data_IF_568922323677
#
_entry.id   IF_568922323677
#
_cell.length_a   1.000
_cell.length_b   1.000
_cell.length_c   1.000
_cell.angle_alpha   90.00
_cell.angle_beta   90.00
_cell.angle_gamma   90.00
#
_symmetry.space_group_name_H-M   'P 1'
#
loop_
_entity.id
_entity.type
_entity.pdbx_description
1 polymer ?
#
# COMPACT_ATOMS: atom_id res chain seq x y z
N UNK A 1 -1.17 -4.53 -18.33
CA UNK A 1 -1.38 -5.19 -17.15
C UNK A 1 -2.63 -4.64 -16.75
N UNK A 2 -3.84 -5.79 -16.06
CA UNK A 2 -4.86 -5.10 -15.26
C UNK A 2 -5.12 -5.00 -13.56
N UNK A 3 -5.25 -3.76 -12.90
CA UNK A 3 -5.57 -4.30 -11.83
C UNK A 3 -5.69 -5.32 -11.12
N UNK A 4 -4.98 -5.89 -9.88
CA UNK A 4 -5.52 -7.25 -9.28
C UNK A 4 -5.60 -6.60 -7.77
N UNK A 5 -6.34 -7.18 -7.25
CA UNK A 5 -6.62 -7.34 -5.69
C UNK A 5 -6.06 -8.14 -4.31
N UNK A 6 -5.89 -9.24 -4.97
CA UNK A 6 -4.56 -9.96 -3.95
C UNK A 6 -5.48 -10.43 -2.81
N UNK A 7 -6.33 -10.77 -2.47
CA UNK A 7 -7.19 -11.20 -1.33
C UNK A 7 -7.27 -9.96 -0.14
N UNK A 8 -6.90 -9.10 -0.56
CA UNK A 8 -6.87 -7.39 0.19
C UNK A 8 -7.35 -6.64 0.15
N UNK A 9 -7.69 -5.63 1.12
CA UNK A 9 -8.55 -4.07 0.95
C UNK A 9 -7.68 -3.43 0.24
N UNK A 10 -8.73 -2.57 -1.26
CA UNK A 10 -8.06 -1.76 -2.06
C UNK A 10 -9.36 -0.01 -1.79
N UNK A 11 -8.62 1.08 -1.69
CA UNK A 11 -9.51 2.06 -2.16
C UNK A 11 -9.99 2.45 -3.73
N UNK A 12 -9.64 1.66 -4.91
CA UNK A 12 -10.05 1.17 -5.82
C UNK A 12 -10.89 0.15 -5.70
N UNK A 13 -11.35 -0.50 -4.87
CA UNK A 13 -12.33 -1.73 -4.96
C UNK A 13 -13.55 -1.62 -5.57
N UNK A 14 -13.65 -0.10 -5.32
CA UNK A 14 -15.37 0.41 -6.33
C UNK A 14 -15.10 1.00 -7.77
N UNK A 15 -13.77 1.11 -8.01
CA UNK A 15 -13.57 1.93 -9.32
C UNK A 15 -12.20 1.42 -9.68
N UNK A 16 -12.67 0.68 -10.86
CA UNK A 16 -11.51 -0.36 -11.77
C UNK A 16 -11.04 0.58 -12.99
N UNK A 17 -11.49 1.96 -12.76
CA UNK A 17 -11.28 2.73 -14.21
C UNK A 17 -10.44 3.41 -13.84
N UNK A 18 -10.05 3.83 -12.39
CA UNK A 18 -9.62 5.04 -11.65
C UNK A 18 -7.84 3.91 -11.71
N UNK A 19 -8.04 2.89 -11.18
CA UNK A 19 -7.03 2.11 -10.96
C UNK A 19 -6.15 1.51 -12.12
N UNK A 20 -7.11 1.04 -13.28
CA UNK A 20 -6.30 0.80 -14.43
C UNK A 20 -5.95 2.64 -14.75
N UNK A 21 -6.78 3.40 -14.78
CA UNK A 21 -5.85 4.87 -15.33
C UNK A 21 -4.82 5.09 -15.10
N UNK A 22 -4.48 4.49 -13.30
CA UNK A 22 -3.39 4.61 -12.76
C UNK A 22 -2.06 3.96 -13.67
N UNK A 23 -2.55 2.97 -13.77
CA UNK A 23 -1.46 2.15 -14.53
C UNK A 23 -1.17 2.15 -15.98
N UNK A 24 -2.21 3.04 -16.86
CA UNK A 24 -1.88 3.29 -17.93
C UNK A 24 -1.31 4.65 -18.07
N UNK A 25 -0.86 5.65 -16.76
CA UNK A 25 -0.08 6.86 -16.82
C UNK A 25 1.30 6.65 -16.42
N UNK A 26 1.28 5.33 -15.50
CA UNK A 26 3.03 4.65 -15.24
C UNK A 26 3.25 4.23 -16.61
N UNK A 27 2.10 3.31 -17.55
CA UNK A 27 2.88 3.15 -18.78
C UNK A 27 3.19 4.44 -19.94
N UNK A 28 2.46 5.30 -19.59
CA UNK A 28 3.19 6.17 -20.21
C UNK A 28 4.16 7.18 -20.08
N UNK A 29 4.39 7.62 -19.05
CA UNK A 29 5.36 8.50 -18.20
C UNK A 29 6.44 7.15 -17.92
N UNK A 30 6.40 5.85 -17.32
CA UNK A 30 7.57 5.53 -17.06
C UNK A 30 8.33 5.78 -16.06
N UNK A 31 8.21 6.20 -15.03
CA UNK A 31 8.73 6.89 -14.30
C UNK A 31 9.78 5.95 -13.00
N UNK A 32 10.75 5.90 -12.96
CA UNK A 32 12.16 5.06 -12.15
C UNK A 32 11.31 5.58 -11.01
N UNK A 33 11.39 6.47 -10.51
CA UNK A 33 10.90 6.92 -9.18
C UNK A 33 9.60 6.96 -8.81
N UNK A 34 8.57 6.62 -7.89
CA UNK A 34 7.35 6.38 -7.74
C UNK A 34 7.32 6.52 -6.36
N UNK A 35 6.27 7.71 -6.01
CA UNK A 35 5.97 7.81 -4.27
C UNK A 35 4.27 7.82 -4.40
N UNK A 36 4.00 6.77 -3.38
CA UNK A 36 2.51 7.21 -2.82
C UNK A 36 2.22 7.25 -1.46
N UNK A 37 1.43 8.40 -1.20
CA UNK A 37 1.12 8.54 0.42
C UNK A 37 0.15 8.21 0.38
N UNK A 38 -0.20 7.63 1.71
CA UNK A 38 -1.62 5.97 1.78
C UNK A 38 -1.49 4.91 1.35
N UNK A 39 -0.10 4.15 2.12
CA UNK A 39 -0.10 2.90 1.76
C UNK A 39 -1.39 2.06 1.76
N UNK A 40 -2.26 2.08 2.76
CA UNK A 40 -2.88 1.17 3.16
C UNK A 40 -2.74 -0.46 3.61
N UNK A 41 -3.37 -1.17 2.69
CA UNK A 41 -2.99 -2.84 2.64
C UNK A 41 -2.30 -2.50 1.25
N UNK A 42 -1.59 -1.95 1.06
CA UNK A 42 -0.22 -1.77 -0.19
C UNK A 42 -0.81 -2.81 -1.43
N UNK A 43 -2.06 -3.17 -1.39
CA UNK A 43 -2.82 -3.38 -2.72
C UNK A 43 -2.20 -2.81 -4.42
N UNK A 44 -2.41 -1.28 -4.07
CA UNK A 44 -1.91 -0.56 -4.90
C UNK A 44 -0.25 -0.35 -5.04
N UNK A 45 0.29 -0.14 -3.86
CA UNK A 45 1.85 -0.54 -4.08
C UNK A 45 2.14 -1.58 -4.98
N UNK A 46 1.58 -2.71 -4.57
CA UNK A 46 1.58 -4.02 -5.42
C UNK A 46 1.86 -3.88 -6.64
N UNK A 47 0.66 -3.19 -7.50
CA UNK A 47 0.56 -3.15 -8.70
C UNK A 47 1.33 -2.09 -9.29
N UNK A 48 1.55 -1.11 -8.67
CA UNK A 48 2.44 -0.11 -9.40
C UNK A 48 3.99 -0.72 -9.37
N UNK A 49 4.74 -1.71 -8.04
CA UNK A 49 5.60 -2.09 -8.37
C UNK A 49 5.73 -3.60 -8.97
N UNK A 50 4.72 -3.99 -9.79
CA UNK A 50 4.59 -5.37 -11.09
C UNK A 50 5.01 -4.35 -12.10
N UNK A 51 4.00 -3.33 -12.18
CA UNK A 51 4.11 -2.35 -13.18
C UNK A 51 5.14 -2.11 -13.36
N UNK A 52 6.06 -0.67 -12.79
CA UNK A 52 7.50 -0.31 -12.71
C UNK A 52 8.40 -1.56 -13.01
N UNK A 53 8.32 -2.90 -12.62
CA UNK A 53 9.61 -3.57 -12.49
C UNK A 53 9.52 -4.27 -13.92
N UNK A 54 8.13 -3.83 -14.74
CA UNK A 54 8.03 -4.40 -16.06
C UNK A 54 8.97 -3.49 -17.02
N UNK A 55 8.05 -2.46 -16.70
CA UNK A 55 8.82 -1.66 -17.50
C UNK A 55 10.11 -1.22 -17.64
N UNK A 56 10.63 -1.07 -16.01
CA UNK A 56 11.88 -0.13 -16.00
C UNK A 56 13.02 -1.24 -15.72
N UNK A 57 12.45 -2.80 -16.23
CA UNK A 57 13.24 -4.05 -16.14
C UNK A 57 14.34 -4.29 -14.52
N UNK A 58 13.52 -3.70 -13.84
CA UNK A 58 13.81 -3.97 -12.45
C UNK A 58 14.59 -2.80 -11.81
N UNK A 59 15.10 -1.53 -12.72
CA UNK A 59 15.51 -0.41 -12.38
C UNK A 59 14.02 0.44 -12.00
N UNK A 60 14.07 0.67 -11.09
CA UNK A 60 13.25 1.64 -10.52
C UNK A 60 13.02 1.65 -8.60
N UNK A 61 12.64 2.93 -8.10
CA UNK A 61 12.14 2.80 -6.22
C UNK A 61 11.12 3.18 -6.26
N UNK A 62 10.78 3.07 -5.35
CA UNK A 62 8.75 2.88 -4.98
C UNK A 62 9.45 3.22 -3.37
N UNK A 63 8.20 4.49 -3.20
CA UNK A 63 8.19 5.03 -1.72
C UNK A 63 7.37 5.35 -1.36
N UNK A 64 7.06 4.36 -0.33
CA UNK A 64 5.33 4.48 0.37
C UNK A 64 5.42 5.29 1.80
N UNK A 65 4.78 6.09 2.11
CA UNK A 65 4.62 6.75 3.37
C UNK A 65 3.11 6.47 3.59
N UNK A 66 2.75 6.03 4.94
CA UNK A 66 1.58 5.77 5.74
C UNK A 66 2.08 6.02 7.47
N UNK A 67 0.73 5.70 7.67
CA UNK A 67 0.89 5.79 9.37
C UNK A 67 1.00 4.42 10.11
N UNK A 68 0.93 3.60 8.98
CA UNK A 68 0.81 1.78 9.09
C UNK A 68 0.90 1.74 10.54
N UNK A 69 -0.32 1.86 11.22
CA UNK A 69 -0.77 2.11 12.64
C UNK A 69 -0.61 0.30 13.05
N UNK A 70 -0.10 -0.09 13.97
CA UNK A 70 -0.33 -1.08 14.87
C UNK A 70 -1.54 -0.48 15.94
N UNK A 71 -2.79 -1.00 15.75
CA UNK A 71 -3.87 -0.50 16.72
C UNK A 71 -4.59 0.21 18.16
N UNK A 72 -3.29 0.63 18.77
CA UNK A 72 -3.33 0.60 20.05
C UNK A 72 -3.06 2.50 20.25
N UNK A 73 -2.61 3.04 19.74
CA UNK A 73 -2.26 4.30 20.87
C UNK A 73 -3.07 5.47 19.33
N UNK A 74 -4.04 6.72 20.01
CA UNK A 74 -3.85 7.86 19.67
C UNK A 74 -4.14 8.02 18.45
N UNK A 75 -5.12 7.84 17.99
CA UNK A 75 -5.76 9.12 16.59
C UNK A 75 -7.08 9.77 17.26
N UNK A 76 -6.43 11.10 17.14
CA UNK A 76 -7.55 12.19 16.94
C UNK A 76 -8.75 11.97 16.66
N UNK A 77 -9.87 12.08 17.32
CA UNK A 77 -11.44 11.57 17.01
C UNK A 77 -11.84 11.70 16.14
N UNK A 78 -10.89 12.68 14.73
CA UNK A 78 -11.29 13.74 13.76
C UNK A 78 -10.66 12.36 12.57
N UNK A 79 -9.62 11.65 12.30
CA UNK A 79 -9.22 10.61 11.60
C UNK A 79 -10.04 9.08 11.35
N UNK A 80 -11.44 9.06 12.57
CA UNK A 80 -11.82 7.75 12.91
C UNK A 80 -12.14 7.06 11.61
N UNK A 81 -12.09 7.08 10.29
CA UNK A 81 -12.80 6.33 9.40
C UNK A 81 -11.65 5.07 8.79
N UNK A 82 -10.40 5.10 9.60
CA UNK A 82 -9.73 3.82 9.25
C UNK A 82 -9.67 2.74 10.14
N UNK A 83 -10.58 2.84 11.58
CA UNK A 83 -10.84 1.58 12.26
C UNK A 83 -12.01 0.96 11.79
N UNK A 84 -13.38 1.75 11.55
CA UNK A 84 -13.96 1.12 11.30
C UNK A 84 -13.78 0.28 9.48
N UNK A 85 -13.17 0.59 9.22
CA UNK A 85 -12.61 -0.32 7.94
C UNK A 85 -12.09 -1.30 7.83
N UNK A 86 -11.96 -2.04 8.99
CA UNK A 86 -10.82 -2.82 9.10
C UNK A 86 -11.24 -3.99 8.21
N UNK A 87 -12.33 -5.25 8.71
CA UNK A 87 -12.29 -6.63 7.68
C UNK A 87 -14.00 -6.08 7.75
N UNK A 88 -14.81 -5.77 6.88
CA UNK A 88 -16.59 -5.85 7.04
C UNK A 88 -17.04 -7.09 7.05
N UNK A 89 -16.17 -8.26 7.08
CA UNK A 89 -16.56 -9.86 6.85
C UNK A 89 -16.11 -11.12 7.97
N UNK A 90 -17.02 -10.73 8.73
CA UNK A 90 -16.53 -11.19 10.46
C UNK A 90 -16.08 -13.01 10.05
N UNK A 91 -15.97 -13.58 9.15
CA UNK A 91 -15.15 -14.47 8.62
C UNK A 91 -13.62 -14.51 8.54
N UNK A 92 -13.45 -13.47 7.68
CA UNK A 92 -11.90 -12.81 7.29
C UNK A 92 -11.67 -12.46 8.44
N UNK A 93 -12.13 -11.43 9.14
CA UNK A 93 -11.70 -10.76 10.59
C UNK A 93 -11.49 -12.01 11.92
N UNK A 94 -12.10 -13.38 11.72
CA UNK A 94 -11.91 -14.42 12.58
C UNK A 94 -10.51 -15.12 12.25
N UNK A 95 -10.45 -15.10 10.75
CA UNK A 95 -8.74 -16.04 9.88
C UNK A 95 -7.68 -15.20 10.18
N UNK A 96 -8.08 -13.71 10.26
CA UNK A 96 -6.59 -12.97 10.09
C UNK A 96 -5.97 -12.53 11.49
N UNK A 97 -7.72 -12.35 12.47
CA UNK A 97 -6.74 -11.95 13.71
C UNK A 97 -6.83 -13.16 14.92
N UNK A 98 -7.28 -13.84 14.49
CA UNK A 98 -7.48 -15.10 15.51
C UNK A 98 -6.59 -16.10 15.00
N UNK A 99 -6.72 -16.63 14.14
CA UNK A 99 -5.98 -18.06 13.26
C UNK A 99 -4.88 -17.07 12.79
N UNK A 100 -4.64 -16.14 12.18
CA UNK A 100 -2.95 -15.75 10.94
C UNK A 100 -2.65 -14.69 11.98
N UNK A 101 -2.93 -14.12 13.38
CA UNK A 101 -2.20 -13.39 13.59
C UNK A 101 -1.54 -11.72 13.04
N UNK A 102 -2.29 -12.10 12.00
CA UNK A 102 -1.87 -10.99 10.72
C UNK A 102 -2.63 -9.94 11.09
N UNK A 103 -1.75 -8.54 11.26
CA UNK A 103 -2.13 -7.35 10.87
C UNK A 103 -2.19 -7.13 9.46
N UNK A 104 -2.62 -6.67 8.92
CA UNK A 104 -2.45 -6.53 7.26
C UNK A 104 -1.78 -4.98 7.29
N UNK A 105 -2.25 -4.38 8.19
CA UNK A 105 -1.92 -2.77 8.32
C UNK A 105 -0.62 -2.33 8.72
N UNK A 106 0.39 -3.55 9.25
CA UNK A 106 1.68 -3.01 9.70
C UNK A 106 3.06 -3.36 8.83
N UNK A 107 3.63 -2.06 8.88
CA UNK A 107 4.57 -1.98 8.41
C UNK A 107 5.66 -3.39 7.36
N UNK A 108 5.30 -4.30 8.05
CA UNK A 108 5.97 -5.61 8.38
C UNK A 108 5.11 -6.14 7.60
N UNK A 109 3.90 -6.57 7.34
CA UNK A 109 2.86 -7.10 6.71
C UNK A 109 2.82 -6.32 5.13
N UNK A 110 3.09 -5.06 4.92
CA UNK A 110 3.52 -4.44 3.61
C UNK A 110 4.76 -5.10 2.97
N UNK A 111 5.94 -4.87 3.77
CA UNK A 111 6.85 -5.45 3.13
C UNK A 111 7.18 -6.91 3.23
N UNK A 112 6.25 -7.84 3.70
CA UNK A 112 6.35 -8.96 3.44
C UNK A 112 5.10 -9.35 1.90
N UNK A 113 4.31 -8.27 1.73
CA UNK A 113 3.40 -8.14 0.56
C UNK A 113 4.01 -7.81 -0.66
N UNK A 114 5.03 -6.91 -0.64
CA UNK A 114 5.83 -6.41 -1.51
C UNK A 114 7.64 -7.11 -1.52
N UNK A 115 7.61 -8.37 -1.18
CA UNK A 115 8.99 -9.04 -0.51
C UNK A 115 9.74 -9.41 -1.75
N UNK A 116 8.49 -9.16 -3.26
CA UNK A 116 9.33 -9.50 -4.56
C UNK A 116 9.67 -8.69 -5.21
N UNK A 117 10.04 -7.36 -4.04
CA UNK A 117 10.94 -5.78 -4.59
C UNK A 117 11.21 -5.39 -3.39
N UNK A 118 11.39 -5.71 -2.81
CA UNK A 118 12.33 -5.69 -1.57
C UNK A 118 13.87 -4.72 -2.08
N UNK A 119 14.60 -4.61 -2.81
CA UNK A 119 15.64 -4.25 -2.78
C UNK A 119 15.24 -2.60 -3.45
N UNK A 120 14.34 -2.26 -4.03
CA UNK A 120 13.01 -1.42 -4.45
C UNK A 120 12.74 -0.70 -3.77
N UNK A 121 11.82 -0.69 -2.73
CA UNK A 121 10.90 -0.44 -1.72
C UNK A 121 11.43 -0.19 -0.25
N UNK A 122 11.14 1.10 -0.62
CA UNK A 122 11.40 1.68 1.22
C UNK A 122 9.68 2.48 1.19
N UNK A 123 9.76 2.06 2.48
CA UNK A 123 8.07 2.31 3.76
C UNK A 123 9.04 2.77 4.60
N UNK A 124 7.96 4.09 4.45
CA UNK A 124 8.29 5.25 5.50
C UNK A 124 6.87 5.64 6.12
N UNK A 125 7.18 5.35 8.09
CA UNK A 125 6.12 5.21 8.88
C UNK A 125 6.06 6.98 9.43
N UNK A 126 4.91 7.23 9.48
CA UNK A 126 4.47 9.15 10.02
C UNK A 126 3.71 9.26 9.00
N UNK A 127 3.22 10.87 9.47
CA UNK A 127 2.30 11.63 8.68
C UNK A 127 2.78 11.98 7.51
N UNK A 128 2.54 12.58 6.60
CA UNK A 128 2.99 12.67 5.46
C UNK A 128 3.74 14.39 5.50
N UNK A 129 2.95 15.06 6.61
CA UNK A 129 4.18 16.59 6.61
C UNK A 129 5.58 15.57 6.80
N UNK A 130 5.75 15.31 7.93
CA UNK A 130 7.10 14.47 9.09
C UNK A 130 7.49 13.49 8.17
N UNK A 131 6.94 12.46 6.98
CA UNK A 131 7.89 11.62 6.93
C UNK A 131 8.13 11.71 5.35
N UNK A 132 7.55 12.58 4.78
CA UNK A 132 8.18 13.35 3.28
C UNK A 132 9.19 14.05 3.35
N UNK A 133 9.95 14.66 4.71
CA UNK A 133 10.95 15.06 4.79
C UNK A 133 12.07 13.86 4.82
N UNK A 134 11.95 12.90 5.13
CA UNK A 134 12.94 11.85 4.94
C UNK A 134 13.59 11.17 3.69
N UNK A 135 12.70 11.37 2.40
CA UNK A 135 12.55 11.33 0.93
C UNK A 135 13.60 11.70 0.55
N UNK A 136 14.84 11.15 0.30
CA UNK A 136 15.71 11.85 -0.72
C UNK A 136 15.32 10.72 -2.21
N UNK A 137 14.84 11.37 -2.84
CA UNK A 137 13.98 11.84 -4.15
C UNK A 137 15.15 11.56 -5.64
#
# INVERSE_FOLDING_TARGET
>A
MNFKYYFRKSSFKKDIESANLLLNQIDIYKPKNFLEVGVFQGVTSRNVCEKLNVINKGEFSFHGVDIFEETNNVIDNKEMTVKHNRISNPFKHLLFNLILKKDLFSIDSIYKFLKKFKSNVYLYKGFSDTALLQIDL
#
